data_IF_341850676505
#
_entry.id   IF_341850676505
#
_cell.length_a   1.000
_cell.length_b   1.000
_cell.length_c   1.000
_cell.angle_alpha   90.00
_cell.angle_beta   90.00
_cell.angle_gamma   90.00
#
_symmetry.space_group_name_H-M   'P 1'
#
loop_
_entity.id
_entity.type
_entity.pdbx_description
1 polymer ?
#
# COMPACT_ATOMS: atom_id res chain seq x y z
N UNK A 1 -14.01 -9.80 9.91
CA UNK A 1 -14.64 -10.98 10.18
C UNK A 1 -15.58 -11.18 11.48
N UNK A 2 -16.01 -10.53 11.94
CA UNK A 2 -17.49 -10.63 12.50
C UNK A 2 -18.50 -10.51 11.57
N UNK A 3 -18.59 -9.94 10.33
CA UNK A 3 -19.46 -10.09 9.23
C UNK A 3 -19.53 -11.25 8.61
N UNK A 4 -18.15 -12.17 8.58
CA UNK A 4 -18.25 -13.07 7.87
C UNK A 4 -18.51 -14.63 8.87
N UNK A 5 -18.25 -14.34 9.80
CA UNK A 5 -18.79 -15.16 11.12
C UNK A 5 -20.57 -15.26 11.75
N UNK A 6 -21.13 -13.85 11.14
CA UNK A 6 -22.63 -13.70 11.02
C UNK A 6 -23.18 -14.07 10.16
N UNK A 7 -22.48 -14.20 8.79
CA UNK A 7 -22.84 -14.44 7.43
C UNK A 7 -23.53 -15.87 7.84
N UNK A 8 -24.70 -16.15 6.69
CA UNK A 8 -25.43 -17.45 6.63
C UNK A 8 -24.26 -18.06 5.22
N UNK A 9 -23.47 -17.70 4.85
CA UNK A 9 -22.78 -18.58 3.82
C UNK A 9 -21.43 -19.22 4.90
N UNK A 10 -21.17 -18.58 6.02
CA UNK A 10 -19.89 -19.06 6.64
C UNK A 10 -19.97 -19.72 8.32
N UNK A 11 -21.09 -18.89 9.17
CA UNK A 11 -21.21 -18.61 10.66
C UNK A 11 -21.17 -19.96 11.08
N UNK A 12 -22.14 -21.57 10.13
CA UNK A 12 -21.98 -22.88 10.72
C UNK A 12 -20.73 -23.64 9.97
N UNK A 13 -20.28 -23.26 9.24
CA UNK A 13 -18.57 -24.00 8.42
C UNK A 13 -17.50 -23.77 9.01
N UNK A 14 -17.48 -21.95 9.10
CA UNK A 14 -15.63 -21.78 9.70
C UNK A 14 -15.74 -21.08 11.25
N UNK A 15 -14.41 -20.75 11.54
CA UNK A 15 -14.65 -20.24 12.99
C UNK A 15 -14.08 -19.23 12.62
N UNK A 16 -14.11 -18.42 13.38
CA UNK A 16 -13.10 -16.61 13.30
C UNK A 16 -12.40 -16.72 14.47
N UNK A 17 -11.37 -16.62 14.84
CA UNK A 17 -10.62 -15.85 15.51
C UNK A 17 -9.42 -14.91 15.97
N UNK A 18 -9.83 -13.63 16.36
CA UNK A 18 -8.74 -12.26 16.55
C UNK A 18 -8.15 -12.81 17.68
N UNK A 19 -6.65 -12.75 17.55
CA UNK A 19 -5.97 -13.48 18.56
C UNK A 19 -4.85 -12.25 18.72
N UNK A 20 -4.90 -12.04 20.22
CA UNK A 20 -3.57 -11.11 20.34
C UNK A 20 -2.11 -11.18 20.27
N UNK A 21 -1.03 -11.09 20.11
CA UNK A 21 0.35 -11.57 20.30
C UNK A 21 0.75 -10.39 21.16
N UNK A 22 0.19 -9.67 21.79
CA UNK A 22 1.32 -8.87 22.59
C UNK A 22 1.60 -9.19 24.42
N UNK A 23 0.98 -10.29 24.38
CA UNK A 23 1.10 -11.11 25.38
C UNK A 23 0.38 -10.23 26.84
N UNK A 24 -0.54 -9.25 26.00
CA UNK A 24 -1.05 -8.79 27.42
C UNK A 24 -2.60 -9.12 27.11
N UNK A 25 -3.43 -9.47 28.48
CA UNK A 25 -4.38 -10.28 28.39
C UNK A 25 -5.83 -8.65 28.25
N UNK A 26 -5.27 -7.27 29.16
CA UNK A 26 -5.91 -6.31 28.94
C UNK A 26 -6.31 -5.48 27.30
N UNK A 27 -5.20 -5.88 26.56
CA UNK A 27 -5.14 -5.02 25.07
C UNK A 27 -6.09 -5.99 24.64
N UNK A 28 -5.81 -7.50 24.65
CA UNK A 28 -6.93 -8.36 23.73
C UNK A 28 -8.04 -8.30 24.17
N UNK A 29 -9.09 -7.88 25.21
CA UNK A 29 -10.13 -7.84 25.73
C UNK A 29 -10.47 -6.46 25.42
N UNK A 30 -10.00 -5.18 25.23
CA UNK A 30 -10.24 -3.80 24.55
C UNK A 30 -10.42 -4.18 23.26
N UNK A 31 -9.82 -4.79 22.87
CA UNK A 31 -9.59 -4.66 20.71
C UNK A 31 -11.21 -6.07 21.03
N UNK A 32 -11.38 -6.44 21.55
CA UNK A 32 -12.32 -7.55 21.34
C UNK A 32 -13.67 -6.61 21.64
N UNK A 33 -13.70 -5.91 22.89
CA UNK A 33 -14.86 -5.06 23.19
C UNK A 33 -15.21 -3.68 21.82
N UNK A 34 -13.92 -3.26 21.76
CA UNK A 34 -14.22 -2.03 20.72
C UNK A 34 -14.57 -3.01 19.46
N UNK A 35 -13.70 -4.22 19.21
CA UNK A 35 -14.09 -4.21 17.53
C UNK A 35 -15.78 -4.85 17.70
N UNK A 36 -16.49 -5.34 19.02
CA UNK A 36 -17.92 -5.43 18.62
C UNK A 36 -17.82 -7.35 18.42
N UNK A 37 -16.83 -7.97 18.27
CA UNK A 37 -16.94 -9.41 17.96
C UNK A 37 -17.45 -10.10 19.23
N UNK A 38 -18.94 -11.00 18.74
CA UNK A 38 -19.89 -11.29 19.58
C UNK A 38 -19.61 -12.72 18.58
N UNK A 39 -19.61 -13.09 17.49
CA UNK A 39 -19.67 -14.53 16.33
C UNK A 39 -17.94 -15.04 16.75
N UNK A 40 -16.83 -13.76 16.43
CA UNK A 40 -15.63 -14.33 16.33
C UNK A 40 -15.13 -14.53 17.80
N UNK A 41 -14.09 -15.74 17.88
CA UNK A 41 -13.58 -15.83 18.59
C UNK A 41 -12.66 -14.60 19.06
N UNK A 42 -12.21 -13.87 20.20
CA UNK A 42 -11.43 -13.16 20.79
C UNK A 42 -10.46 -13.99 21.78
N UNK A 43 -9.34 -13.70 21.34
CA UNK A 43 -8.04 -14.62 22.39
C UNK A 43 -7.03 -13.86 22.26
N UNK A 44 -6.09 -14.42 23.08
CA UNK A 44 -4.69 -13.42 23.61
C UNK A 44 -3.60 -14.99 23.58
N UNK A 45 -2.09 -14.84 23.47
CA UNK A 45 -1.37 -15.35 23.55
C UNK A 45 -0.56 -15.39 25.00
N UNK A 46 -0.44 -16.60 26.00
CA UNK A 46 -0.28 -16.16 27.10
C UNK A 46 1.24 -16.35 27.55
N UNK A 47 2.47 -16.86 26.84
CA UNK A 47 3.57 -16.98 26.77
C UNK A 47 4.26 -16.71 25.28
N UNK A 48 5.76 -16.29 25.53
CA UNK A 48 6.34 -16.47 24.79
C UNK A 48 6.37 -17.40 23.75
N UNK A 49 6.50 -18.68 24.82
CA UNK A 49 6.64 -19.93 23.32
C UNK A 49 5.15 -20.16 22.72
N UNK A 50 4.15 -19.88 22.97
CA UNK A 50 3.30 -19.95 22.04
C UNK A 50 2.46 -19.14 21.11
N UNK A 51 3.87 -18.20 20.66
CA UNK A 51 4.05 -17.32 19.93
C UNK A 51 3.84 -17.70 18.18
N UNK A 52 2.93 -16.98 17.08
CA UNK A 52 3.23 -17.71 15.62
C UNK A 52 4.52 -17.63 15.52
N UNK A 53 5.56 -18.76 14.79
CA UNK A 53 6.90 -18.54 14.12
C UNK A 53 6.54 -18.27 12.97
N UNK A 54 5.56 -17.59 12.20
CA UNK A 54 4.82 -17.77 11.39
C UNK A 54 4.69 -15.82 10.97
N UNK A 55 5.02 -15.14 12.50
CA UNK A 55 4.78 -13.63 12.26
C UNK A 55 3.82 -13.15 12.84
N UNK A 56 3.50 -11.67 12.81
CA UNK A 56 2.20 -11.18 13.40
C UNK A 56 1.46 -10.33 12.29
N UNK A 57 0.34 -10.81 11.95
CA UNK A 57 -0.13 -10.75 10.29
C UNK A 57 -1.40 -9.81 10.40
N UNK A 58 -0.95 -8.33 11.07
CA UNK A 58 -2.22 -7.34 11.82
C UNK A 58 -3.23 -6.74 10.65
N UNK A 59 -2.42 -6.06 10.07
CA UNK A 59 -3.42 -5.69 8.72
C UNK A 59 -2.55 -6.25 7.40
N UNK A 60 -1.91 -7.11 7.76
CA UNK A 60 -1.15 -7.82 6.65
C UNK A 60 -1.92 -8.94 5.91
N UNK A 61 -3.19 -9.85 7.10
CA UNK A 61 -4.08 -10.57 5.95
C UNK A 61 -4.66 -11.64 7.17
N UNK A 62 -4.52 -12.50 7.08
CA UNK A 62 -5.24 -13.71 7.32
C UNK A 62 -4.25 -15.07 7.72
N UNK A 63 -4.89 -15.60 8.73
CA UNK A 63 -4.43 -17.22 8.26
C UNK A 63 -5.11 -17.94 8.66
N UNK A 64 -5.44 -18.88 7.51
CA UNK A 64 -6.71 -19.98 7.71
C UNK A 64 -5.70 -21.52 7.54
N UNK A 65 -6.33 -22.41 8.57
CA UNK A 65 -6.38 -23.78 9.14
C UNK A 65 -7.24 -24.46 8.28
N UNK A 66 -7.58 -25.68 8.24
CA UNK A 66 -8.35 -26.91 7.74
C UNK A 66 -9.17 -27.37 8.75
N UNK A 67 -10.47 -28.02 8.69
CA UNK A 67 -11.40 -28.72 9.44
C UNK A 67 -10.36 -29.69 10.61
N UNK A 68 -9.81 -29.72 10.48
CA UNK A 68 -8.07 -30.80 10.88
C UNK A 68 -7.01 -29.60 11.51
N UNK A 69 -7.64 -28.24 11.65
CA UNK A 69 -6.70 -27.20 12.22
C UNK A 69 -5.11 -27.57 11.56
N UNK A 70 -4.62 -28.06 10.17
CA UNK A 70 -3.43 -28.01 9.41
C UNK A 70 -3.63 -26.85 8.62
N UNK A 71 -2.50 -26.11 8.88
CA UNK A 71 -2.31 -24.59 8.22
C UNK A 71 -2.17 -24.93 6.86
N UNK A 72 -3.25 -24.19 6.27
CA UNK A 72 -3.50 -24.13 4.90
C UNK A 72 -2.86 -22.87 4.20
N UNK A 73 -3.30 -21.83 4.45
CA UNK A 73 -2.78 -20.37 4.11
C UNK A 73 -1.75 -19.94 5.18
N UNK A 74 -0.30 -19.49 5.04
CA UNK A 74 0.65 -18.57 6.18
C UNK A 74 -0.03 -17.26 6.33
N UNK A 75 -0.40 -16.31 4.85
CA UNK A 75 -0.97 -15.29 5.18
C UNK A 75 -2.11 -15.02 3.46
N UNK A 76 -2.77 -14.44 3.80
CA UNK A 76 -3.66 -13.68 2.72
C UNK A 76 -3.15 -12.39 2.09
N UNK A 77 -3.58 -11.79 1.31
CA UNK A 77 -3.33 -10.51 0.71
C UNK A 77 -3.69 -9.25 2.07
N UNK A 78 -2.45 -8.65 1.88
CA UNK A 78 -2.81 -7.40 2.80
C UNK A 78 -3.88 -6.36 2.37
N UNK A 79 -4.55 -5.82 3.76
CA UNK A 79 -5.85 -4.61 3.41
C UNK A 79 -5.20 -3.85 2.88
N UNK A 80 -3.73 -3.02 3.46
CA UNK A 80 -2.82 -2.09 3.56
C UNK A 80 -3.28 -2.24 1.80
N UNK A 81 -2.01 -3.18 1.24
CA UNK A 81 -1.92 -2.63 -0.01
C UNK A 81 -2.35 -2.90 -1.06
N UNK A 82 -3.84 -4.04 -0.99
CA UNK A 82 -4.94 -4.43 -2.53
C UNK A 82 -6.02 -4.02 -1.73
N UNK A 83 -6.38 -3.22 -0.58
CA UNK A 83 -8.03 -2.48 0.05
C UNK A 83 -8.90 -4.48 -0.32
N UNK A 84 -9.75 -3.59 -0.91
CA UNK A 84 -11.15 -4.59 -0.75
C UNK A 84 -10.93 -6.11 -1.60
N UNK A 85 -9.70 -6.13 -2.32
CA UNK A 85 -9.06 -7.29 -3.23
C UNK A 85 -8.69 -8.30 -1.82
N UNK A 86 -8.17 -7.34 -0.89
CA UNK A 86 -8.01 -8.70 0.50
C UNK A 86 -9.03 -9.73 0.95
N UNK A 87 -9.83 -9.16 0.78
CA UNK A 87 -11.46 -9.54 1.72
C UNK A 87 -11.63 -10.51 0.52
N UNK A 88 -11.70 -10.14 -0.63
CA UNK A 88 -12.05 -11.23 -1.49
C UNK A 88 -11.43 -12.41 -2.09
N UNK A 89 -9.75 -12.48 -1.63
CA UNK A 89 -8.90 -13.33 -1.27
C UNK A 89 -9.19 -14.14 -0.29
N UNK A 90 -9.73 -13.63 0.69
CA UNK A 90 -10.18 -14.61 2.34
C UNK A 90 -11.46 -15.22 1.79
N UNK A 91 -12.50 -14.78 1.08
CA UNK A 91 -13.61 -15.23 0.71
C UNK A 91 -13.41 -15.93 -0.34
N UNK A 92 -12.62 -16.34 -1.31
CA UNK A 92 -12.55 -17.50 -2.47
C UNK A 92 -11.35 -18.47 -1.46
N UNK A 93 -10.63 -18.42 -0.64
CA UNK A 93 -9.69 -19.25 0.14
C UNK A 93 -10.81 -19.97 1.09
N UNK A 94 -12.01 -19.46 1.71
CA UNK A 94 -13.18 -19.88 2.96
C UNK A 94 -13.77 -20.87 1.46
N UNK A 95 -14.35 -20.16 0.89
CA UNK A 95 -15.00 -20.56 -0.24
C UNK A 95 -14.58 -22.18 -0.35
N UNK A 96 -13.07 -22.20 -1.06
CA UNK A 96 -12.65 -23.58 -1.37
C UNK A 96 -12.43 -24.46 -0.02
N UNK A 97 -12.26 -23.96 0.66
CA UNK A 97 -12.40 -24.68 2.27
C UNK A 97 -13.52 -25.46 2.52
N UNK A 98 -14.52 -24.32 2.76
CA UNK A 98 -15.72 -24.72 3.02
C UNK A 98 -16.25 -26.34 2.10
N UNK A 99 -16.51 -25.94 0.78
CA UNK A 99 -16.78 -26.90 -0.22
C UNK A 99 -15.88 -28.01 -0.55
N UNK A 100 -14.77 -28.04 0.06
CA UNK A 100 -13.74 -29.12 -0.01
C UNK A 100 -13.34 -29.12 -1.54
N UNK A 101 -13.09 -28.19 -1.44
CA UNK A 101 -12.28 -28.10 -3.26
C UNK A 101 -10.88 -27.67 -3.12
N UNK A 102 -10.23 -27.62 -4.32
CA UNK A 102 -8.74 -27.39 -3.89
C UNK A 102 -8.63 -26.17 -3.94
N UNK A 103 -7.47 -25.38 -3.27
CA UNK A 103 -7.78 -23.68 -3.42
C UNK A 103 -7.45 -23.43 -4.98
N UNK A 104 -7.99 -22.03 -5.10
CA UNK A 104 -8.27 -21.39 -6.39
C UNK A 104 -6.46 -21.21 -6.44
N UNK A 105 -5.75 -21.43 -7.99
CA UNK A 105 -4.49 -21.31 -8.71
C UNK A 105 -3.94 -19.91 -8.16
N UNK A 106 -4.59 -18.96 -8.06
CA UNK A 106 -4.63 -17.69 -8.04
C UNK A 106 -5.74 -16.67 -7.23
N UNK A 107 -5.85 -15.99 -6.86
CA UNK A 107 -6.67 -15.33 -5.94
C UNK A 107 -6.71 -14.01 -6.04
N UNK A 108 -7.52 -13.19 -5.70
CA UNK A 108 -7.94 -11.95 -5.85
C UNK A 108 -6.72 -10.77 -4.65
N UNK A 109 -6.18 -9.79 -5.39
CA UNK A 109 -5.24 -9.27 -4.37
C UNK A 109 -3.60 -10.02 -5.00
N UNK A 110 -3.74 -11.53 -5.26
CA UNK A 110 -2.36 -12.15 -5.06
C UNK A 110 -1.37 -11.06 -6.16
N UNK A 111 -0.54 -11.45 -6.15
CA UNK A 111 0.72 -10.95 -7.24
C UNK A 111 0.90 -12.10 -8.92
N UNK A 112 1.35 -11.49 -9.73
CA UNK A 112 1.25 -12.68 -10.82
C UNK A 112 2.47 -12.34 -11.69
N UNK A 113 2.89 -12.75 -12.50
CA UNK A 113 3.73 -12.63 -13.57
C UNK A 113 3.01 -13.25 -14.89
N UNK A 114 3.11 -12.55 -15.67
CA UNK A 114 2.38 -12.54 -17.04
C UNK A 114 3.56 -13.25 -18.17
N UNK A 115 3.29 -14.37 -18.93
CA UNK A 115 3.88 -15.32 -19.45
C UNK A 115 3.30 -15.72 -20.97
N UNK A 116 4.05 -16.42 -22.00
CA UNK A 116 3.10 -16.40 -23.08
C UNK A 116 2.04 -16.07 -23.93
N UNK A 117 2.14 -14.74 -23.89
CA UNK A 117 0.90 -13.91 -24.38
C UNK A 117 1.41 -13.47 -25.77
N UNK A 118 0.84 -14.33 -26.87
CA UNK A 118 0.99 -14.06 -28.65
C UNK A 118 1.06 -13.02 -29.10
N UNK A 119 -0.18 -12.49 -28.54
CA UNK A 119 -0.93 -10.76 -29.09
C UNK A 119 -0.16 -9.93 -28.43
N UNK A 120 0.53 -10.04 -27.75
CA UNK A 120 1.19 -8.61 -26.33
C UNK A 120 1.93 -9.39 -25.44
N UNK A 121 2.77 -10.15 -26.76
CA UNK A 121 4.52 -10.50 -26.76
C UNK A 121 4.85 -9.31 -25.45
N UNK A 122 4.80 -8.00 -25.85
CA UNK A 122 5.09 -7.01 -24.82
C UNK A 122 5.17 -6.95 -23.71
N UNK A 123 3.81 -7.65 -23.03
CA UNK A 123 3.49 -7.78 -21.58
C UNK A 123 4.41 -9.27 -20.70
N UNK A 124 4.87 -10.08 -21.47
CA UNK A 124 5.78 -11.21 -21.44
C UNK A 124 6.47 -11.07 -19.94
N UNK A 125 6.45 -11.16 -18.81
CA UNK A 125 7.55 -10.39 -17.56
C UNK A 125 7.35 -9.62 -16.93
N UNK A 126 5.80 -8.92 -17.50
CA UNK A 126 5.29 -7.85 -16.50
C UNK A 126 5.08 -8.75 -15.70
N UNK A 127 4.75 -7.98 -13.95
CA UNK A 127 4.23 -8.08 -13.00
C UNK A 127 2.76 -7.27 -13.08
N UNK A 128 1.59 -7.90 -12.05
CA UNK A 128 0.33 -7.28 -12.13
C UNK A 128 -0.31 -7.86 -11.11
N UNK A 129 -1.43 -7.43 -10.63
CA UNK A 129 -1.98 -7.66 -9.52
C UNK A 129 -3.55 -8.61 -9.94
N UNK A 130 -3.81 -9.72 -9.51
CA UNK A 130 -5.21 -10.31 -9.97
C UNK A 130 -6.41 -9.34 -9.63
N UNK A 131 -7.23 -8.73 -10.37
CA UNK A 131 -8.56 -8.09 -9.63
C UNK A 131 -9.79 -9.22 -9.62
N UNK A 132 -9.69 -10.37 -10.02
CA UNK A 132 -11.30 -11.20 -9.77
C UNK A 132 -11.05 -12.31 -9.30
N UNK A 133 -11.64 -13.12 -9.30
CA UNK A 133 -11.97 -14.18 -9.21
C UNK A 133 -12.56 -15.07 -10.63
N UNK A 134 -11.40 -15.90 -11.32
CA UNK A 134 -12.16 -16.26 -12.62
C UNK A 134 -13.00 -17.69 -12.84
N UNK A 135 -14.48 -16.70 -13.47
CA UNK A 135 -15.71 -17.67 -13.44
C UNK A 135 -15.76 -17.95 -14.64
N UNK A 136 -15.08 -17.45 -15.54
CA UNK A 136 -14.46 -18.07 -17.01
C UNK A 136 -13.63 -18.95 -17.32
N UNK A 137 -13.03 -19.10 -16.23
CA UNK A 137 -11.22 -19.25 -16.61
C UNK A 137 -9.91 -17.92 -17.00
N UNK A 138 -10.79 -16.93 -16.90
CA UNK A 138 -9.83 -15.83 -17.18
C UNK A 138 -10.15 -14.97 -16.21
N UNK A 139 -8.68 -14.46 -16.15
CA UNK A 139 -8.43 -13.84 -14.90
C UNK A 139 -8.30 -12.04 -15.59
N UNK A 140 -8.71 -11.13 -14.70
CA UNK A 140 -8.15 -9.77 -15.07
C UNK A 140 -6.84 -9.47 -14.04
N UNK A 141 -6.05 -8.78 -14.75
CA UNK A 141 -5.01 -7.98 -14.16
C UNK A 141 -4.72 -7.01 -14.38
N UNK A 142 -4.44 -6.14 -13.20
CA UNK A 142 -3.83 -5.26 -13.47
C UNK A 142 -1.99 -4.87 -13.64
N UNK A 143 -1.93 -4.48 -14.37
CA UNK A 143 -0.34 -4.46 -15.29
C UNK A 143 0.13 -2.86 -14.45
N UNK A 144 0.82 -3.42 -13.83
CA UNK A 144 1.58 -2.18 -12.66
C UNK A 144 2.41 -0.88 -13.20
N UNK A 145 3.04 -1.75 -14.42
CA UNK A 145 3.88 -1.07 -14.95
C UNK A 145 3.53 0.16 -16.12
N UNK A 146 2.69 -0.68 -16.70
CA UNK A 146 2.16 -0.24 -18.06
C UNK A 146 0.34 0.24 -17.83
N UNK A 147 -0.36 0.33 -15.95
CA UNK A 147 -0.96 1.25 -15.49
C UNK A 147 -2.54 0.67 -16.76
N UNK A 148 -2.47 -0.64 -16.98
CA UNK A 148 -3.81 -1.04 -17.52
C UNK A 148 -4.36 -2.74 -16.95
N UNK A 149 -5.57 -2.40 -17.26
CA UNK A 149 -6.60 -3.88 -16.93
C UNK A 149 -6.06 -4.92 -18.46
N UNK A 150 -6.14 -6.34 -17.96
CA UNK A 150 -5.82 -6.92 -18.94
C UNK A 150 -6.60 -8.83 -18.45
N UNK A 151 -7.22 -9.01 -19.69
CA UNK A 151 -7.89 -10.71 -19.41
C UNK A 151 -6.89 -11.26 -19.98
N UNK A 152 -6.02 -12.30 -19.20
CA UNK A 152 -5.19 -13.45 -19.24
C UNK A 152 -6.02 -14.87 -18.47
N UNK A 153 -5.32 -15.59 -19.63
CA UNK A 153 -5.75 -17.16 -19.21
C UNK A 153 -4.86 -17.20 -18.01
N UNK A 154 -5.35 -18.91 -17.52
CA UNK A 154 -4.54 -19.08 -16.37
C UNK A 154 -3.27 -19.53 -17.04
N UNK A 155 -3.36 -20.34 -17.99
CA UNK A 155 -2.04 -20.59 -18.29
C UNK A 155 -0.85 -19.83 -18.60
N UNK A 156 -1.34 -18.43 -18.71
CA UNK A 156 -0.09 -17.23 -18.99
C UNK A 156 0.06 -16.61 -17.85
N UNK A 157 -0.28 -17.20 -16.75
CA UNK A 157 0.42 -16.32 -14.96
C UNK A 157 0.84 -17.42 -14.39
N UNK A 158 1.48 -16.45 -14.09
CA UNK A 158 2.39 -17.21 -12.72
C UNK A 158 2.45 -17.02 -11.90
N UNK A 159 1.88 -17.47 -10.29
CA UNK A 159 1.72 -16.66 -9.12
C UNK A 159 2.62 -16.62 -8.74
N UNK A 160 3.29 -15.16 -7.98
CA UNK A 160 4.39 -14.70 -7.57
C UNK A 160 3.86 -14.95 -5.82
N UNK A 161 2.79 -14.50 -5.44
CA UNK A 161 2.46 -14.53 -3.84
C UNK A 161 2.40 -16.05 -2.78
N UNK A 162 2.34 -16.43 -3.74
CA UNK A 162 3.18 -18.49 -2.87
C UNK A 162 4.08 -18.57 -3.24
N UNK A 163 5.33 -18.79 -2.38
CA UNK A 163 6.40 -19.80 -2.38
C UNK A 163 5.42 -21.06 -3.22
N UNK A 164 6.07 -21.28 -4.14
CA UNK A 164 6.01 -22.55 -4.67
C UNK A 164 7.05 -23.87 -4.06
N UNK A 165 5.95 -23.78 -2.83
CA UNK A 165 6.60 -25.34 -1.71
C UNK A 165 6.53 -26.28 -2.72
N UNK A 166 7.77 -26.67 -3.18
CA UNK A 166 7.75 -28.02 -4.22
C UNK A 166 7.34 -29.11 -3.44
N UNK A 167 6.98 -29.51 -2.39
CA UNK A 167 6.49 -31.04 -1.46
C UNK A 167 4.98 -31.09 -0.92
N UNK A 168 4.16 -29.56 -1.43
CA UNK A 168 2.63 -30.12 -0.93
C UNK A 168 1.89 -30.24 -2.66
N UNK A 169 1.36 -31.32 -2.43
CA UNK A 169 0.45 -32.32 -3.49
C UNK A 169 -0.11 -31.26 -3.87
N UNK A 170 -0.38 -29.87 -5.04
CA UNK A 170 -0.95 -29.13 -5.51
C UNK A 170 -1.63 -29.55 -6.99
N UNK A 171 -2.26 -30.84 -6.59
CA UNK A 171 -2.64 -31.65 -7.89
C UNK A 171 -3.86 -30.80 -8.75
N UNK A 172 -3.55 -29.54 -8.88
CA UNK A 172 -4.50 -28.70 -9.48
C UNK A 172 -3.91 -29.00 -11.16
N UNK A 173 -4.16 -30.37 -11.56
CA UNK A 173 -4.78 -30.22 -13.01
C UNK A 173 -4.90 -29.01 -13.77
N UNK A 174 -4.33 -28.22 -14.23
CA UNK A 174 -4.99 -27.57 -15.27
C UNK A 174 -5.88 -28.25 -15.61
N UNK A 175 -7.01 -27.82 -16.07
CA UNK A 175 -7.85 -28.94 -16.49
C UNK A 175 -7.48 -28.36 -18.12
N UNK A 176 -6.81 -29.59 -18.36
CA UNK A 176 -6.19 -29.78 -19.88
C UNK A 176 -7.57 -29.91 -20.46
N UNK A 177 -8.15 -28.72 -22.16
CA UNK A 177 -8.78 -28.88 -22.78
C UNK A 177 -8.69 -29.49 -23.67
N UNK A 178 -8.43 -31.45 -23.24
CA UNK A 178 -8.86 -32.49 -24.33
C UNK A 178 -10.27 -32.89 -24.14
N UNK A 179 -10.66 -32.00 -25.31
CA UNK A 179 -12.16 -32.73 -24.75
C UNK A 179 -13.35 -32.17 -26.07
N UNK A 180 -12.51 -31.10 -26.76
CA UNK A 180 -13.14 -30.22 -28.13
C UNK A 180 -12.84 -31.07 -29.05
N UNK A 181 -13.24 -32.18 -29.94
CA UNK A 181 -12.73 -32.22 -31.22
C UNK A 181 -13.41 -31.29 -31.90
N UNK A 182 -12.08 -30.67 -32.68
CA UNK A 182 -11.75 -29.80 -33.97
C UNK A 182 -12.15 -30.84 -34.86
N UNK A 183 -12.60 -30.60 -35.32
CA UNK A 183 -13.38 -31.60 -36.62
C UNK A 183 -11.63 -30.78 -37.58
N UNK A 184 -11.29 -32.39 -38.70
CA UNK A 184 -10.14 -32.02 -38.98
C UNK A 184 -10.91 -30.87 -40.59
N UNK A 185 -10.21 -30.04 -40.73
CA UNK A 185 -10.42 -29.30 -42.27
C UNK A 185 -10.28 -29.50 -43.23
N UNK A 186 -10.84 -30.50 -44.12
CA UNK A 186 -10.70 -31.12 -45.19
C UNK A 186 -9.72 -30.16 -46.06
N UNK A 187 -8.86 -30.49 -46.67
CA UNK A 187 -7.71 -30.35 -47.68
C UNK A 187 -8.34 -30.86 -48.63
N UNK A 188 -8.58 -30.00 -49.78
CA UNK A 188 -8.84 -29.63 -51.04
C UNK A 188 -6.85 -30.27 -51.80
N UNK A 189 -7.35 -31.26 -52.70
CA UNK A 189 -6.07 -31.89 -53.13
C UNK A 189 -5.41 -30.71 -54.10
N UNK A 190 -4.69 -30.33 -54.84
CA UNK A 190 -3.51 -29.97 -55.79
C UNK A 190 -3.40 -31.12 -56.36
N UNK A 191 -3.52 -31.80 -57.25
CA UNK A 191 -2.28 -32.08 -58.38
C UNK A 191 -1.43 -31.66 -59.35
N UNK A 192 -0.58 -32.34 -59.10
CA UNK A 192 0.50 -32.08 -60.28
C UNK A 192 2.15 -33.15 -59.31
N UNK A 193 2.98 -33.85 -60.32
CA UNK A 193 3.69 -34.60 -61.72
C UNK A 193 4.66 -33.39 -61.19
N UNK A 194 6.19 -33.51 -61.15
CA UNK A 194 6.50 -34.93 -61.84
C UNK A 194 7.97 -34.68 -61.74
N UNK A 195 8.88 -35.97 -61.38
CA UNK A 195 10.11 -36.32 -61.76
C UNK A 195 11.49 -36.17 -60.88
N UNK A 196 11.96 -36.66 -60.71
CA UNK A 196 13.82 -36.83 -60.71
C UNK A 196 13.90 -37.29 -59.31
N UNK A 197 14.81 -38.30 -59.10
CA UNK A 197 16.35 -38.79 -59.43
C UNK A 197 17.34 -38.53 -58.57
N UNK A 198 18.08 -39.20 -57.91
CA UNK A 198 19.85 -39.25 -57.91
C UNK A 198 20.04 -39.00 -56.62
N UNK A 199 20.40 -40.48 -55.56
CA UNK A 199 21.73 -40.75 -55.08
C UNK A 199 22.80 -39.67 -54.20
N UNK A 200 23.32 -40.41 -52.53
CA UNK A 200 24.55 -40.29 -52.41
C UNK A 200 24.66 -39.22 -51.68
N UNK A 201 25.72 -39.07 -50.68
CA UNK A 201 26.46 -39.93 -49.81
C UNK A 201 27.22 -39.06 -49.16
N UNK A 202 27.49 -39.17 -48.10
CA UNK A 202 28.63 -38.66 -46.84
C UNK A 202 29.78 -37.28 -46.89
N UNK A 203 30.20 -37.47 -45.82
CA UNK A 203 31.53 -36.96 -44.95
C UNK A 203 31.34 -35.30 -45.26
N UNK A 204 31.49 -35.23 -44.43
CA UNK A 204 32.99 -34.40 -43.66
C UNK A 204 33.59 -33.25 -43.41
N UNK A 205 34.11 -32.64 -42.50
CA UNK A 205 35.09 -31.95 -42.00
C UNK A 205 34.90 -30.00 -42.19
N UNK A 206 35.04 -29.65 -40.98
CA UNK A 206 36.17 -29.02 -39.53
C UNK A 206 36.40 -27.56 -40.41
N UNK A 207 36.83 -26.87 -39.37
CA UNK A 207 37.51 -25.36 -39.76
C UNK A 207 37.61 -23.97 -40.13
N UNK A 208 37.31 -23.27 -39.37
CA UNK A 208 38.20 -22.48 -38.54
C UNK A 208 38.21 -21.10 -39.80
N UNK A 209 38.28 -20.02 -38.98
CA UNK A 209 39.01 -18.46 -38.88
C UNK A 209 38.82 -17.57 -39.55
N UNK A 210 38.28 -16.87 -38.79
CA UNK A 210 38.40 -15.22 -38.44
C UNK A 210 38.86 -14.17 -39.70
N UNK A 211 38.52 -13.09 -39.78
CA UNK A 211 39.34 -11.82 -39.25
C UNK A 211 39.29 -10.98 -41.60
N UNK A 212 38.61 -9.73 -41.22
CA UNK A 212 38.66 -9.02 -42.00
C UNK A 212 37.92 -7.99 -42.83
N UNK A 213 37.24 -6.44 -42.43
CA UNK A 213 37.30 -5.76 -43.09
C UNK A 213 36.73 -5.02 -44.56
N UNK A 214 36.12 -4.00 -44.71
CA UNK A 214 35.88 -3.13 -45.60
C UNK A 214 34.77 -2.87 -46.70
N UNK A 215 33.73 -1.63 -45.89
CA UNK A 215 34.10 -0.90 -47.05
C UNK A 215 32.61 -0.80 -47.91
N UNK A 216 32.27 0.54 -48.54
CA UNK A 216 31.25 0.80 -49.15
C UNK A 216 29.92 0.69 -49.10
N UNK A 217 29.07 1.89 -49.03
CA UNK A 217 28.32 2.23 -49.96
C UNK A 217 27.31 2.08 -51.13
N UNK A 218 25.39 1.81 -50.83
CA UNK A 218 25.32 2.29 -51.52
C UNK A 218 23.98 2.96 -51.15
N UNK A 219 23.74 4.76 -51.47
CA UNK A 219 22.55 4.99 -51.67
C UNK A 219 21.05 4.25 -51.89
N UNK A 220 19.80 4.65 -51.44
CA UNK A 220 18.66 4.92 -52.07
C UNK A 220 18.00 5.85 -51.41
N UNK A 221 17.32 6.97 -52.36
CA UNK A 221 16.33 7.86 -52.04
C UNK A 221 15.38 7.36 -52.60
N UNK A 222 14.01 7.66 -51.89
CA UNK A 222 12.40 7.47 -51.77
C UNK A 222 11.79 8.40 -51.12
N UNK A 223 11.24 9.08 -52.02
CA UNK A 223 10.47 10.29 -51.89
C UNK A 223 9.68 10.42 -50.73
N UNK A 224 8.82 11.20 -50.22
CA UNK A 224 7.89 12.01 -49.22
C UNK A 224 6.62 12.64 -49.92
N UNK A 225 5.47 11.68 -49.89
CA UNK A 225 4.71 12.14 -50.42
C UNK A 225 3.15 12.37 -49.33
N UNK A 226 3.30 13.81 -48.98
CA UNK A 226 2.62 14.41 -48.06
C UNK A 226 0.89 14.21 -48.71
N UNK A 227 0.38 13.82 -48.30
CA UNK A 227 -1.78 13.93 -48.34
C UNK A 227 -2.27 14.82 -46.82
N UNK A 228 -2.25 15.83 -47.51
CA UNK A 228 -3.55 16.59 -46.37
C UNK A 228 -4.60 16.23 -46.21
N UNK A 229 -5.50 16.09 -45.60
CA UNK A 229 -7.03 15.19 -45.46
C UNK A 229 -7.52 16.67 -44.61
N UNK A 230 -8.16 17.17 -45.23
CA UNK A 230 -9.16 18.19 -44.17
C UNK A 230 -10.14 17.33 -43.53
N UNK A 231 -10.64 18.58 -42.45
CA UNK A 231 -11.69 18.19 -41.50
C UNK A 231 -13.05 18.16 -42.03
N UNK A 232 -13.90 17.26 -41.66
CA UNK A 232 -15.60 16.94 -41.73
C UNK A 232 -15.85 17.88 -40.81
N UNK A 233 -17.35 18.52 -41.07
CA UNK A 233 -18.02 19.21 -39.84
C UNK A 233 -18.42 18.38 -38.90
N UNK A 234 -18.54 18.44 -37.59
CA UNK A 234 -19.60 18.02 -36.84
C UNK A 234 -20.97 18.23 -36.19
N UNK A 235 -21.87 16.99 -36.45
CA UNK A 235 -23.22 17.64 -36.15
C UNK A 235 -23.49 17.76 -34.83
N UNK A 236 -24.36 18.83 -34.32
CA UNK A 236 -24.72 19.04 -33.09
C UNK A 236 -26.30 18.05 -32.85
N UNK A 237 -26.31 17.01 -32.20
CA UNK A 237 -27.21 16.33 -31.59
C UNK A 237 -27.96 17.25 -30.50
N UNK A 238 -29.21 17.82 -31.10
CA UNK A 238 -30.04 18.08 -29.75
C UNK A 238 -30.62 17.03 -28.69
N UNK A 239 -30.26 17.40 -27.29
CA UNK A 239 -31.03 16.69 -25.72
C UNK A 239 -32.33 17.64 -25.88
N UNK A 240 -33.31 16.62 -26.28
CA UNK A 240 -34.80 17.13 -25.47
C UNK A 240 -34.52 16.76 -23.97
N UNK A 241 -35.43 17.56 -23.37
CA UNK A 241 -35.51 18.18 -21.94
C UNK A 241 -36.62 17.51 -21.73
N UNK A 242 -36.47 16.91 -19.83
CA UNK A 242 -37.84 16.93 -19.36
C UNK A 242 -38.84 16.01 -19.32
N UNK A 243 -39.99 15.70 -18.02
CA UNK A 243 -39.82 16.34 -17.00
C UNK A 243 -40.14 15.16 -15.43
N UNK A 244 -40.53 15.27 -13.97
CA UNK A 244 -41.42 15.41 -13.43
C UNK A 244 -40.90 14.33 -12.63
N UNK A 245 -40.02 14.69 -11.58
CA UNK A 245 -39.95 13.75 -10.23
C UNK A 245 -41.40 13.90 -9.47
N UNK A 246 -42.20 12.93 -9.20
CA UNK A 246 -43.77 13.34 -8.15
C UNK A 246 -43.35 12.56 -6.63
N UNK A 247 -43.72 13.40 -6.05
CA UNK A 247 -43.28 13.51 -4.40
C UNK A 247 -44.18 11.69 -4.19
N UNK A 248 -43.15 10.62 -3.79
CA UNK A 248 -44.14 9.35 -2.51
C UNK A 248 -43.44 9.78 -1.21
N UNK A 249 -44.84 10.15 -0.39
CA UNK A 249 -45.03 9.81 0.89
C UNK A 249 -44.48 8.44 1.08
N UNK A 250 -43.59 8.26 2.38
CA UNK A 250 -43.64 6.99 3.13
C UNK A 250 -44.42 7.46 4.13
N UNK A 251 -45.20 6.41 4.76
CA UNK A 251 -45.84 6.22 6.00
C UNK A 251 -44.44 5.35 6.51
N UNK A 252 -44.93 6.51 8.16
CA UNK A 252 -43.75 5.56 9.13
C UNK A 252 -45.28 4.73 10.04
N UNK A 253 -44.82 3.56 9.65
CA UNK A 253 -45.95 2.58 10.31
C UNK A 253 -45.20 2.10 11.87
N UNK A 254 -45.57 2.98 12.83
CA UNK A 254 -45.25 2.09 14.67
C UNK A 254 -45.42 1.11 14.53
N UNK A 255 -44.23 0.89 14.94
CA UNK A 255 -43.65 -0.42 15.38
C UNK A 255 -43.53 -0.88 17.09
N UNK A 256 -44.64 -0.40 18.26
CA UNK A 256 -44.30 -0.65 19.26
C UNK A 256 -43.69 -2.11 19.62
N UNK A 257 -42.97 -1.89 20.22
CA UNK A 257 -41.99 -3.11 21.00
C UNK A 257 -42.39 -2.75 22.62
N UNK A 258 -43.52 -3.79 23.34
CA UNK A 258 -43.33 -3.46 24.46
C UNK A 258 -42.06 -3.54 25.54
N UNK A 259 -42.13 -2.98 27.09
CA UNK A 259 -41.35 -2.61 28.18
C UNK A 259 -41.13 -4.36 28.62
N UNK A 260 -39.70 -4.64 28.39
CA UNK A 260 -38.81 -5.65 29.06
C UNK A 260 -37.94 -5.08 30.57
N UNK A 261 -38.72 -4.79 31.39
CA UNK A 261 -38.18 -4.45 32.52
C UNK A 261 -36.92 -5.78 33.43
N UNK A 262 -35.96 -5.26 33.15
CA UNK A 262 -34.49 -6.27 33.29
C UNK A 262 -34.12 -5.45 34.86
N UNK A 263 -34.69 -6.23 36.13
CA UNK A 263 -34.24 -5.47 37.49
C UNK A 263 -32.37 -5.66 37.40
N UNK A 264 -31.56 -4.00 38.07
CA UNK A 264 -30.91 -4.52 38.56
C UNK A 264 -30.63 -4.66 39.76
N UNK A 265 -29.85 -5.86 40.20
CA UNK A 265 -29.65 -5.50 42.05
C UNK A 265 -28.28 -4.72 42.31
N UNK A 266 -28.73 -4.43 43.20
CA UNK A 266 -27.00 -2.83 43.49
C UNK A 266 -26.05 -4.12 43.95
N UNK A 267 -25.03 -3.68 44.01
CA UNK A 267 -24.12 -4.21 45.44
C UNK A 267 -24.36 -3.70 46.94
N UNK A 268 -24.24 -4.18 47.71
CA UNK A 268 -24.21 -3.56 49.16
C UNK A 268 -22.71 -2.78 49.41
N UNK A 269 -23.37 -1.32 49.94
CA UNK A 269 -22.55 -0.43 51.09
C UNK A 269 -21.52 -2.16 52.16
N UNK A 270 -20.38 -1.53 52.06
CA UNK A 270 -19.71 -1.83 53.17
C UNK A 270 -19.00 -0.73 54.11
N UNK A 271 -19.60 0.34 54.97
CA UNK A 271 -19.18 0.94 55.68
C UNK A 271 -18.22 0.37 56.88
N UNK A 272 -17.10 1.13 57.13
CA UNK A 272 -16.23 1.68 58.17
C UNK A 272 -15.28 0.85 59.31
N UNK A 273 -13.96 1.03 59.15
CA UNK A 273 -13.68 1.13 60.32
C UNK A 273 -11.86 1.19 59.41
N UNK A 274 -10.70 1.42 60.05
CA UNK A 274 -10.96 2.02 61.38
C UNK A 274 -9.18 2.71 61.34
N UNK A 275 -9.25 4.26 61.64
CA UNK A 275 -7.79 4.91 62.35
C UNK A 275 -6.61 3.77 63.27
N UNK A 276 -5.41 3.68 62.36
CA UNK A 276 -4.46 3.47 63.27
C UNK A 276 -3.03 4.45 63.15
N UNK A 277 -3.46 5.94 63.50
CA UNK A 277 -1.92 6.46 63.80
C UNK A 277 -1.09 6.16 63.92
N UNK A 278 0.20 5.94 63.40
CA UNK A 278 1.31 5.98 63.85
C UNK A 278 2.52 7.14 63.61
N UNK A 279 2.96 7.75 64.37
CA UNK A 279 3.80 8.40 64.78
C UNK A 279 5.35 8.94 64.68
N UNK A 280 5.91 8.76 64.51
CA UNK A 280 7.55 9.55 64.44
C UNK A 280 7.74 10.40 63.56
N UNK A 281 8.48 10.80 64.28
CA UNK A 281 9.62 12.34 64.14
C UNK A 281 10.70 12.28 63.67
N UNK A 282 11.48 13.47 63.61
CA UNK A 282 12.68 13.76 62.20
C UNK A 282 13.83 13.47 62.76
N UNK A 283 14.78 12.45 62.40
CA UNK A 283 16.21 12.93 62.60
C UNK A 283 16.99 13.71 61.74
N UNK A 284 17.61 14.36 62.55
CA UNK A 284 18.72 16.22 62.29
C UNK A 284 19.79 15.24 61.12
N UNK A 285 20.47 16.39 60.17
CA UNK A 285 21.64 16.98 60.05
C UNK A 285 22.89 16.17 59.61
N UNK A 286 23.18 16.01 58.96
CA UNK A 286 25.22 15.91 58.75
C UNK A 286 25.67 16.91 57.74
N UNK A 287 26.23 18.03 57.73
CA UNK A 287 26.64 18.69 56.62
C UNK A 287 27.99 17.98 56.37
N UNK A 288 28.42 18.09 55.70
CA UNK A 288 30.21 17.96 54.90
C UNK A 288 30.16 18.81 53.81
N UNK A 289 30.64 20.23 53.97
CA UNK A 289 31.48 21.08 52.74
C UNK A 289 32.32 20.21 52.33
N UNK A 290 32.23 20.48 50.94
CA UNK A 290 33.83 20.58 50.26
C UNK A 290 33.67 21.50 48.88
N UNK A 291 34.06 22.60 49.90
CA UNK A 291 34.74 23.38 48.13
C UNK A 291 35.92 22.90 47.32
N UNK A 292 35.64 23.45 45.99
CA UNK A 292 36.03 23.87 44.88
C UNK A 292 35.56 24.76 43.88
N UNK A 293 36.54 25.78 43.55
CA UNK A 293 36.20 27.10 43.00
C UNK A 293 36.17 27.09 41.53
N UNK A 294 35.76 27.77 40.84
CA UNK A 294 35.66 27.74 39.30
C UNK A 294 36.55 28.49 38.42
N UNK A 295 36.61 27.99 36.92
CA UNK A 295 37.92 28.44 36.32
C UNK A 295 36.42 28.63 34.71
N UNK A 296 36.72 29.61 33.99
CA UNK A 296 36.77 30.00 32.33
C UNK A 296 34.41 29.46 31.89
N UNK A 297 34.20 31.05 31.88
CA UNK A 297 32.85 30.96 31.32
C UNK A 297 33.73 31.68 29.46
N UNK A 298 32.75 30.84 29.00
CA UNK A 298 32.51 31.43 27.53
C UNK A 298 30.86 31.83 27.54
N UNK A 299 30.29 32.53 26.74
CA UNK A 299 29.04 32.98 26.52
C UNK A 299 28.61 32.42 25.34
N UNK A 300 27.55 31.06 25.72
CA UNK A 300 27.51 30.26 24.28
C UNK A 300 26.07 31.68 24.13
N UNK A 301 26.16 32.33 23.16
CA UNK A 301 24.78 32.88 22.68
C UNK A 301 24.06 32.36 21.47
N UNK A 302 22.87 31.47 22.67
CA UNK A 302 21.74 30.72 21.94
C UNK A 302 21.31 31.55 20.94
N UNK A 303 20.94 30.93 19.79
CA UNK A 303 20.79 31.91 18.26
C UNK A 303 18.77 31.96 18.51
N UNK A 304 18.15 33.07 18.32
CA UNK A 304 17.31 33.27 18.24
C UNK A 304 16.39 32.29 17.39
N UNK A 305 15.12 31.74 17.53
CA UNK A 305 14.71 30.78 16.65
C UNK A 305 14.73 30.90 15.40
N UNK A 306 14.21 32.20 15.20
CA UNK A 306 13.84 32.74 13.87
C UNK A 306 14.85 32.93 13.33
N UNK A 307 16.28 32.98 13.85
CA UNK A 307 17.78 33.19 12.80
C UNK A 307 17.82 31.76 12.54
N UNK A 308 17.50 31.11 12.89
CA UNK A 308 18.14 29.46 12.40
C UNK A 308 16.87 28.72 11.18
N UNK A 309 15.92 29.70 11.48
CA UNK A 309 14.80 29.16 10.08
C UNK A 309 14.94 29.47 8.85
N UNK A 310 15.15 31.02 8.93
CA UNK A 310 16.04 32.09 7.80
C UNK A 310 17.05 31.34 6.71
N UNK A 311 18.30 31.18 8.26
CA UNK A 311 19.34 30.52 7.90
C UNK A 311 19.07 29.40 6.65
N UNK A 312 18.22 28.32 7.53
CA UNK A 312 17.98 27.03 6.74
C UNK A 312 17.41 27.21 5.61
N UNK A 313 16.36 28.22 5.56
CA UNK A 313 15.44 28.33 4.20
C UNK A 313 16.88 29.08 3.34
N UNK A 314 17.72 29.73 3.68
CA UNK A 314 18.92 30.16 2.93
C UNK A 314 19.51 29.04 2.43
N UNK A 315 20.14 28.10 3.02
CA UNK A 315 20.63 26.64 2.90
C UNK A 315 19.83 26.05 1.88
N UNK A 316 18.41 25.64 1.71
CA UNK A 316 17.80 25.23 0.73
C UNK A 316 17.39 25.62 -0.46
N UNK A 317 17.54 27.04 -0.27
CA UNK A 317 17.72 28.05 -1.39
C UNK A 317 19.10 27.66 -2.14
N UNK A 318 20.18 27.73 -1.73
CA UNK A 318 21.34 27.65 -2.04
C UNK A 318 21.93 26.33 -2.82
N UNK A 319 21.48 24.94 -1.82
CA UNK A 319 21.42 23.90 -2.39
C UNK A 319 20.31 23.53 -3.57
N UNK A 320 19.68 23.89 -3.41
CA UNK A 320 18.66 24.25 -4.90
C UNK A 320 19.14 25.25 -6.17
N UNK A 321 20.08 25.98 -5.90
CA UNK A 321 20.90 26.86 -6.92
C UNK A 321 22.55 26.11 -7.28
N UNK A 322 22.57 25.25 -6.51
CA UNK A 322 24.16 24.89 -6.77
C UNK A 322 24.17 23.73 -8.09
N UNK A 323 23.51 23.62 -8.81
CA UNK A 323 23.16 22.96 -9.97
C UNK A 323 23.90 22.90 -11.09
N UNK A 324 24.52 23.85 -11.34
CA UNK A 324 24.81 24.88 -12.66
C UNK A 324 25.79 24.78 -13.04
N UNK A 325 26.87 24.03 -12.84
CA UNK A 325 28.47 24.21 -12.10
C UNK A 325 29.02 22.63 -12.47
N UNK A 326 28.26 21.49 -13.32
CA UNK A 326 28.52 20.39 -12.98
C UNK A 326 28.58 19.71 -14.16
N UNK A 327 29.55 19.24 -15.29
CA UNK A 327 29.33 18.79 -16.20
C UNK A 327 28.49 17.27 -16.45
N UNK A 328 28.23 17.47 -17.63
CA UNK A 328 27.00 16.25 -18.66
C UNK A 328 27.35 14.74 -17.91
N UNK A 329 27.03 14.30 -16.63
CA UNK A 329 26.90 12.63 -15.93
C UNK A 329 25.33 12.59 -16.79
N UNK A 330 25.37 11.78 -18.06
CA UNK A 330 24.44 11.34 -18.68
C UNK A 330 24.20 9.49 -18.01
N UNK A 331 23.16 9.59 -17.07
CA UNK A 331 22.88 8.41 -16.28
C UNK A 331 21.91 8.44 -14.97
N UNK A 332 21.05 8.28 -15.05
CA UNK A 332 20.11 7.71 -14.47
C UNK A 332 19.23 7.89 -13.31
N UNK A 333 18.75 9.66 -13.41
CA UNK A 333 17.75 10.21 -13.07
C UNK A 333 16.53 10.86 -13.52
N UNK A 334 16.15 10.27 -14.59
CA UNK A 334 15.10 10.63 -15.39
C UNK A 334 13.74 9.83 -15.08
N UNK A 335 13.38 9.19 -13.95
CA UNK A 335 12.34 8.27 -14.06
C UNK A 335 11.76 8.03 -12.53
N UNK A 336 11.51 9.69 -12.08
CA UNK A 336 10.70 10.06 -11.22
C UNK A 336 9.37 10.12 -12.49
N UNK A 337 8.75 10.02 -12.75
CA UNK A 337 7.61 9.83 -13.37
C UNK A 337 6.32 9.35 -13.01
N UNK A 338 6.19 9.25 -11.63
CA UNK A 338 4.67 10.12 -11.89
C UNK A 338 4.36 11.21 -12.04
N UNK A 339 3.71 11.29 -13.14
CA UNK A 339 3.12 12.27 -14.03
C UNK A 339 2.29 13.32 -13.16
N UNK A 340 1.56 12.77 -12.30
CA UNK A 340 0.20 13.09 -11.49
C UNK A 340 0.90 14.11 -10.69
N UNK A 341 0.63 15.48 -10.50
CA UNK A 341 0.57 16.57 -9.28
C UNK A 341 -0.65 15.82 -8.46
N UNK A 342 0.32 15.73 -7.32
CA UNK A 342 -0.31 15.89 -5.77
C UNK A 342 -1.77 16.07 -6.13
N UNK A 343 -2.63 15.62 -5.05
CA UNK A 343 -3.97 16.71 -5.47
C UNK A 343 -4.13 18.17 -4.36
N UNK A 344 -4.37 19.36 -4.98
CA UNK A 344 -4.04 20.50 -3.85
C UNK A 344 -5.41 20.56 -3.23
N UNK A 345 -5.40 20.35 -1.81
CA UNK A 345 -6.43 21.14 -0.67
C UNK A 345 -7.31 22.18 -1.00
N UNK A 346 -6.51 23.04 -1.66
CA UNK A 346 -7.49 24.43 -2.01
C UNK A 346 -7.07 25.37 -0.38
N UNK A 347 -6.50 25.37 0.47
CA UNK A 347 -6.33 25.72 1.50
C UNK A 347 -4.72 26.04 0.92
N UNK A 348 -4.54 27.68 1.13
CA UNK A 348 -3.19 27.97 0.27
C UNK A 348 -2.11 27.72 1.04
N UNK A 349 -1.67 28.11 2.88
CA UNK A 349 -0.74 27.34 3.56
C UNK A 349 -0.44 25.93 3.64
N UNK A 350 -1.39 24.64 3.58
CA UNK A 350 -1.67 23.72 3.56
C UNK A 350 -0.33 23.65 1.91
N UNK A 351 -1.03 23.99 0.80
CA UNK A 351 -1.13 23.64 -0.70
C UNK A 351 0.38 24.06 -0.78
N UNK A 352 1.01 25.40 0.18
CA UNK A 352 2.25 25.67 0.14
C UNK A 352 3.24 25.33 0.79
N UNK A 353 2.88 24.31 1.75
CA UNK A 353 3.57 23.52 2.78
C UNK A 353 3.96 22.28 1.90
N UNK A 354 2.59 21.40 1.16
CA UNK A 354 2.94 20.63 0.31
C UNK A 354 4.16 20.58 -0.93
N UNK A 355 4.32 21.96 -1.43
CA UNK A 355 5.05 22.55 -2.38
C UNK A 355 6.48 22.51 -1.74
N UNK A 356 6.62 23.21 -0.73
CA UNK A 356 7.89 22.55 0.15
C UNK A 356 8.32 21.52 0.15
N UNK A 357 7.94 20.50 0.89
CA UNK A 357 7.76 18.92 0.93
C UNK A 357 8.35 18.39 -0.36
N UNK A 358 7.46 18.70 -0.87
CA UNK A 358 7.46 18.02 -2.63
C UNK A 358 9.13 18.82 -3.11
N UNK A 359 9.45 20.56 -3.38
CA UNK A 359 10.83 20.29 -3.42
C UNK A 359 12.36 19.75 -2.50
N UNK A 360 11.70 19.33 -1.48
CA UNK A 360 13.08 18.87 -0.39
C UNK A 360 13.27 17.34 -0.70
N UNK A 361 12.39 17.19 -0.80
CA UNK A 361 11.68 15.29 -1.76
C UNK A 361 12.29 14.91 -3.21
N UNK A 362 12.08 16.26 -4.38
CA UNK A 362 13.21 16.37 -5.03
C UNK A 362 14.60 16.31 -5.36
N UNK A 363 14.99 17.36 -4.22
CA UNK A 363 16.19 17.37 -3.66
C UNK A 363 16.94 16.53 -2.90
N UNK A 364 16.35 15.86 -2.45
CA UNK A 364 16.45 13.93 -1.74
C UNK A 364 16.95 13.33 -3.10
N UNK A 365 15.81 12.92 -3.53
CA UNK A 365 16.12 11.96 -5.27
C UNK A 365 16.96 12.24 -5.94
N UNK A 366 17.77 13.51 -6.34
CA UNK A 366 18.52 14.08 -7.23
C UNK A 366 19.77 13.88 -6.21
N UNK A 367 20.27 14.25 -5.24
CA UNK A 367 21.70 14.14 -4.39
C UNK A 367 21.78 13.15 -3.70
N UNK A 368 20.73 12.23 -2.90
CA UNK A 368 20.56 10.96 -2.68
C UNK A 368 21.98 10.53 -1.09
N UNK A 369 21.71 11.74 -0.59
CA UNK A 369 22.70 12.00 0.60
C UNK A 369 21.87 12.31 2.03
N UNK A 370 22.20 12.27 2.93
CA UNK A 370 21.91 12.25 4.51
C UNK A 370 21.45 13.88 4.71
N UNK A 371 22.12 14.96 4.00
CA UNK A 371 21.95 16.06 4.71
C UNK A 371 20.57 16.47 3.64
N UNK A 372 20.09 15.94 2.14
CA UNK A 372 19.28 16.01 1.82
C UNK A 372 17.43 15.39 2.77
N UNK A 373 18.13 14.41 3.27
CA UNK A 373 17.04 13.49 3.63
C UNK A 373 16.63 13.85 4.88
N UNK A 374 17.96 14.75 5.67
CA UNK A 374 17.37 15.47 6.74
C UNK A 374 16.96 16.56 6.70
N UNK A 375 16.71 17.44 5.42
CA UNK A 375 15.94 18.27 4.82
C UNK A 375 14.53 18.32 4.97
N UNK A 376 14.34 16.81 4.13
CA UNK A 376 13.14 16.01 4.07
C UNK A 376 12.19 15.65 5.60
N UNK A 377 13.13 15.02 6.33
CA UNK A 377 12.97 14.82 7.54
C UNK A 377 12.45 16.31 8.34
N UNK A 378 12.67 17.17 7.93
CA UNK A 378 12.93 18.56 8.79
C UNK A 378 11.64 18.97 8.08
N UNK A 379 11.40 19.47 7.35
CA UNK A 379 10.18 20.36 6.48
C UNK A 379 8.86 19.32 6.69
N UNK A 380 9.05 18.04 6.11
CA UNK A 380 7.55 17.00 6.61
C UNK A 380 7.40 17.35 7.89
N UNK A 381 8.40 16.80 8.97
CA UNK A 381 7.92 17.27 10.28
C UNK A 381 6.72 18.58 10.85
N UNK A 382 7.63 19.77 10.53
CA UNK A 382 6.92 20.54 10.47
C UNK A 382 5.56 21.10 10.02
N UNK A 383 5.60 20.08 8.37
CA UNK A 383 3.87 20.15 8.16
C UNK A 383 3.27 19.45 8.80
N UNK A 384 3.40 18.12 9.28
CA UNK A 384 2.79 17.38 10.02
C UNK A 384 2.27 17.80 11.13
N UNK A 385 3.21 18.22 12.07
CA UNK A 385 3.34 19.65 13.60
C UNK A 385 1.79 20.45 13.33
N UNK A 386 1.87 20.90 12.38
CA UNK A 386 0.24 21.85 11.56
C UNK A 386 -0.47 21.63 11.39
N UNK A 387 -0.53 20.33 10.36
CA UNK A 387 -1.41 19.76 9.76
C UNK A 387 -2.34 19.39 11.99
N UNK A 388 -1.77 18.42 12.50
CA UNK A 388 -1.85 17.96 14.25
C UNK A 388 -2.90 19.36 14.52
N UNK A 389 -2.01 20.43 14.95
CA UNK A 389 -2.35 21.70 15.30
C UNK A 389 -3.53 22.08 14.87
N UNK A 390 -3.86 22.09 13.33
CA UNK A 390 -5.10 22.42 13.07
C UNK A 390 -6.01 21.77 13.46
N UNK A 391 -5.86 20.40 12.96
CA UNK A 391 -7.16 19.51 13.19
C UNK A 391 -7.64 20.34 15.19
N UNK A 392 -6.79 19.81 16.03
CA UNK A 392 -7.00 20.42 17.33
C UNK A 392 -7.65 21.67 17.08
N UNK A 393 -7.36 22.86 16.52
CA UNK A 393 -7.96 23.98 16.38
C UNK A 393 -9.82 23.81 15.68
N UNK A 394 -9.80 22.66 14.79
CA UNK A 394 -10.88 22.74 13.63
C UNK A 394 -11.70 22.04 14.75
N UNK A 395 -11.65 21.09 15.60
CA UNK A 395 -12.48 19.66 15.92
C UNK A 395 -12.25 18.81 15.22
N UNK A 396 -11.45 18.17 13.89
CA UNK A 396 -10.93 17.37 13.26
C UNK A 396 -11.00 15.82 13.99
N UNK A 397 -11.66 15.05 13.87
CA UNK A 397 -11.71 13.81 14.54
C UNK A 397 -11.96 13.50 15.75
N UNK A 398 -12.50 14.91 16.56
CA UNK A 398 -13.02 14.58 17.82
C UNK A 398 -14.27 13.77 18.38
N UNK A 399 -15.07 12.90 17.13
CA UNK A 399 -16.16 12.40 17.28
C UNK A 399 -15.91 11.23 18.29
N UNK A 400 -16.82 10.79 19.11
CA UNK A 400 -16.17 9.67 20.13
C UNK A 400 -16.59 8.81 19.47
N UNK A 401 -16.36 8.17 18.13
CA UNK A 401 -16.69 7.03 17.34
C UNK A 401 -14.85 6.61 17.61
N UNK A 402 -14.72 5.10 18.06
CA UNK A 402 -13.42 4.49 18.29
C UNK A 402 -12.43 4.39 17.17
N UNK A 403 -12.74 4.83 15.99
CA UNK A 403 -11.60 4.98 15.20
C UNK A 403 -11.49 6.61 14.74
N UNK A 404 -11.14 7.43 15.27
CA UNK A 404 -10.75 8.45 15.21
C UNK A 404 -9.64 8.72 13.88
N UNK A 405 -10.66 9.04 12.78
CA UNK A 405 -9.49 9.59 11.77
C UNK A 405 -8.30 9.85 11.88
N UNK A 406 -8.00 10.77 13.06
CA UNK A 406 -6.67 11.98 13.14
C UNK A 406 -6.09 10.76 13.45
N UNK A 407 -6.60 9.48 14.83
CA UNK A 407 -5.14 9.05 15.42
C UNK A 407 -4.86 8.23 14.47
N UNK A 408 -5.24 7.89 13.43
CA UNK A 408 -4.71 6.56 12.64
C UNK A 408 -3.73 7.95 11.64
N UNK A 409 -4.29 8.84 11.17
CA UNK A 409 -3.34 9.88 10.54
C UNK A 409 -2.18 10.41 11.01
N UNK A 410 -2.21 10.63 12.05
CA UNK A 410 -0.67 11.06 13.59
C UNK A 410 -0.43 9.70 13.62
N UNK A 411 -0.41 8.51 13.56
CA UNK A 411 0.24 6.94 13.80
C UNK A 411 1.17 7.10 12.46
N UNK A 412 0.11 7.32 10.88
CA UNK A 412 1.20 7.39 9.92
C UNK A 412 2.33 8.53 10.07
N UNK A 413 2.15 9.94 10.31
CA UNK A 413 2.66 10.87 10.51
C UNK A 413 4.14 10.17 11.43
N UNK A 414 3.70 9.48 12.52
CA UNK A 414 5.04 9.29 13.37
C UNK A 414 6.03 8.02 12.33
N UNK A 415 4.97 6.90 11.91
CA UNK A 415 5.82 5.82 11.11
C UNK A 415 6.37 6.43 10.17
N UNK A 416 6.81 7.47 9.05
CA UNK A 416 6.96 8.05 7.99
C UNK A 416 8.15 8.90 8.65
N UNK A 417 8.14 9.77 9.84
CA UNK A 417 9.31 9.97 10.27
C UNK A 417 9.60 9.56 11.09
N UNK A 418 9.82 8.35 11.51
CA UNK A 418 10.73 7.43 11.91
C UNK A 418 11.55 6.52 10.97
N UNK A 419 10.36 6.33 10.22
CA UNK A 419 11.38 5.69 9.04
C UNK A 419 12.84 6.29 8.45
N UNK A 420 12.65 7.72 8.33
CA UNK A 420 13.43 8.67 7.51
C UNK A 420 14.64 9.06 8.53
N UNK A 421 13.97 8.73 10.26
CA UNK A 421 15.08 9.33 11.65
C UNK A 421 16.19 7.78 11.09
N UNK A 422 15.12 6.43 11.39
CA UNK A 422 16.14 5.28 10.88
C UNK A 422 17.26 5.24 10.25
N UNK A 423 16.78 5.69 9.01
CA UNK A 423 17.54 5.53 8.00
C UNK A 423 19.02 6.66 7.67
N UNK A 424 18.13 7.29 8.41
CA UNK A 424 19.31 9.05 9.02
C UNK A 424 20.52 8.46 10.03
N UNK A 425 20.00 7.65 11.08
CA UNK A 425 21.04 6.79 12.00
C UNK A 425 21.53 5.58 11.22
N UNK A 426 21.00 4.69 10.24
CA UNK A 426 22.20 3.88 9.42
C UNK A 426 23.03 4.43 8.62
N UNK A 427 22.59 5.37 7.96
CA UNK A 427 23.67 6.56 7.02
C UNK A 427 24.78 6.93 7.87
N UNK A 428 24.91 6.98 8.99
CA UNK A 428 25.86 7.59 10.29
C UNK A 428 25.93 9.16 10.06
N UNK A 429 24.40 9.71 10.16
CA UNK A 429 24.17 11.04 10.57
C UNK A 429 24.27 12.09 9.34
N UNK A 430 24.61 12.02 7.99
CA UNK A 430 24.43 12.70 7.11
C UNK A 430 25.60 12.96 5.87
N UNK A 431 26.72 11.66 6.34
CA UNK A 431 27.46 11.29 5.18
C UNK A 431 27.44 10.15 4.60
N UNK A 432 26.56 9.73 4.38
CA UNK A 432 26.51 8.46 3.97
C UNK A 432 25.35 8.46 2.63
N UNK A 433 25.14 7.67 1.28
CA UNK A 433 24.32 7.98 0.03
C UNK A 433 23.35 7.40 1.18
N UNK A 434 21.91 7.53 0.73
CA UNK A 434 20.32 7.15 0.59
C UNK A 434 20.38 6.41 -0.39
N UNK A 435 20.04 5.34 -0.57
CA UNK A 435 19.47 4.14 -1.47
C UNK A 435 18.40 5.08 -1.99
N UNK A 436 18.32 4.35 -3.27
CA UNK A 436 17.46 5.00 -4.73
C UNK A 436 16.43 4.90 -4.60
N UNK A 437 15.57 3.49 -4.52
CA UNK A 437 14.52 2.68 -4.02
C UNK A 437 13.57 3.82 -2.91
N UNK A 438 14.74 3.91 -1.79
CA UNK A 438 14.17 4.24 -0.79
C UNK A 438 13.65 5.28 -0.77
N UNK A 439 14.25 6.57 -2.13
CA UNK A 439 14.15 7.98 -1.73
C UNK A 439 12.64 8.32 -3.03
N UNK A 440 12.44 7.34 -3.60
CA UNK A 440 11.87 6.77 -4.44
C UNK A 440 10.29 6.28 -3.36
N UNK A 441 10.19 5.64 -2.71
CA UNK A 441 9.13 5.22 -1.79
C UNK A 441 8.57 6.28 -0.96
N UNK A 442 9.78 7.15 -0.37
CA UNK A 442 9.40 8.67 0.09
C UNK A 442 8.55 9.36 -0.55
N UNK A 443 8.86 9.64 -2.01
CA UNK A 443 7.89 10.36 -2.68
C UNK A 443 6.49 9.47 -2.69
N UNK A 444 6.88 8.51 -3.30
CA UNK A 444 5.44 7.64 -3.66
C UNK A 444 4.19 7.74 -2.24
N UNK A 445 5.13 7.88 -0.93
CA UNK A 445 4.31 7.67 0.33
C UNK A 445 3.80 9.09 0.48
N UNK A 446 4.41 9.63 0.01
CA UNK A 446 4.18 10.95 0.47
C UNK A 446 2.53 11.89 -0.34
N UNK A 447 2.92 10.99 -1.28
CA UNK A 447 1.78 11.52 -2.47
C UNK A 447 0.72 10.48 -2.44
N UNK A 448 1.26 9.63 -1.98
CA UNK A 448 -0.36 8.67 -0.93
C UNK A 448 -1.04 9.25 -0.15
N UNK A 449 -0.10 10.02 0.78
CA UNK A 449 -0.62 10.61 2.12
C UNK A 449 -1.31 11.98 1.81
N UNK A 450 -1.02 12.62 1.25
CA UNK A 450 -1.87 14.06 0.56
C UNK A 450 -3.02 13.60 0.01
N UNK A 451 -3.42 12.22 -0.60
CA UNK A 451 -4.11 11.82 -1.41
C UNK A 451 -4.75 11.43 -0.59
N UNK A 452 -4.67 10.49 0.52
CA UNK A 452 -5.35 8.92 0.96
C UNK A 452 -6.01 9.86 2.02
N UNK A 453 -4.81 10.82 3.14
CA UNK A 453 -5.14 11.67 4.32
C UNK A 453 -5.55 12.96 4.46
N UNK A 454 -4.99 13.76 3.95
CA UNK A 454 -5.61 15.16 4.00
C UNK A 454 -6.06 15.58 2.98
N UNK A 455 -6.48 14.28 2.19
CA UNK A 455 -7.49 15.24 1.31
C UNK A 455 -9.07 14.66 2.16
N UNK A 456 -9.12 13.81 3.57
CA UNK A 456 -10.46 13.36 4.01
C UNK A 456 -10.35 14.84 5.03
N UNK A 457 -9.65 15.72 5.53
CA UNK A 457 -10.09 17.06 6.41
C UNK A 457 -10.03 18.19 5.52
N UNK A 458 -9.94 18.04 4.37
CA UNK A 458 -10.14 19.33 3.46
C UNK A 458 -11.50 20.03 3.53
N UNK A 459 -12.48 19.74 3.88
CA UNK A 459 -14.00 20.16 3.72
C UNK A 459 -14.13 20.63 5.33
N UNK A 460 -13.65 20.02 6.34
CA UNK A 460 -13.93 20.24 8.02
C UNK A 460 -13.08 21.33 8.05
N UNK A 461 -11.55 21.39 7.45
CA UNK A 461 -11.34 23.02 7.70
C UNK A 461 -11.67 24.08 6.60
N UNK A 462 -11.63 23.76 5.42
CA UNK A 462 -12.58 25.09 4.90
C UNK A 462 -13.48 25.31 5.54
N UNK A 463 -14.56 24.73 5.95
CA UNK A 463 -15.63 24.58 6.88
C UNK A 463 -15.51 25.60 8.09
N UNK A 464 -14.33 25.19 8.87
CA UNK A 464 -13.94 26.30 9.67
C UNK A 464 -13.74 27.50 9.10
N UNK A 465 -12.42 27.64 8.88
CA UNK A 465 -12.07 28.85 7.66
C UNK A 465 -13.38 29.62 7.48
N UNK A 466 -14.15 29.48 6.44
CA UNK A 466 -15.64 29.80 6.18
C UNK A 466 -16.35 30.90 7.53
N UNK A 467 -16.55 30.01 8.40
CA UNK A 467 -17.00 30.29 9.51
C UNK A 467 -16.48 31.65 11.03
N UNK A 468 -15.38 30.98 10.82
CA UNK A 468 -14.19 32.17 11.33
C UNK A 468 -13.81 33.48 10.54
N UNK A 469 -14.69 33.87 9.29
CA UNK A 469 -14.70 34.97 8.56
C UNK A 469 -15.61 35.64 8.22
#
# INVERSE_FOLDING_TARGET
MERWAKSQKYADKAAFACICVALDKRLALEMGNESGLDKAVNGYVTTNANLPRYGQLGCQGFILFDKGLKLKHKETSSFLQVKQLAFEHVESLLDSLVEQRPAPYLCPGEQCRIRGLRNRAELNGEQGICLNDPKDGSFVVFVQRARQQIKVKMENLENLSRETTIGDEYSGQVPSCEGGACKPREKKPCASEESGSSTCSSSDNNKTSAANSNNLSTSNTTSQQQQQAAPGPRKQEQVPSSPQQANAKKEEDEFCCDEIVSENPEPPCIRSGSEQQQKQQPATAATTTSSSAPLNGFPRADPSPAASDAAWKAALRLLSSGSEAAGEVSGGVASLRSSARPKRLGIADMDAEHDECLSALKLLAEQRNGAALAAVLKVCREHFEHEEALWDKVGFGNGTQAFSATKSHIEEHRRVLGEMESHIADIGGGCGKVAGCFAQTLVEEFFSHINDYDSQYEAAVKKAIKVGC
#
